data_IF_049479756942
#
_entry.id   IF_049479756942
#
_cell.length_a   1.000
_cell.length_b   1.000
_cell.length_c   1.000
_cell.angle_alpha   90.00
_cell.angle_beta   90.00
_cell.angle_gamma   90.00
#
_symmetry.space_group_name_H-M   'P 1'
#
loop_
_entity.id
_entity.type
_entity.pdbx_description
1 polymer ?
#
# COMPACT_ATOMS: atom_id res chain seq x y z
N UNK A 1 -56.87 40.24 -46.99
CA UNK A 1 -56.21 41.54 -47.23
C UNK A 1 -55.91 42.14 -45.49
N UNK A 2 -54.56 42.43 -45.29
CA UNK A 2 -54.30 42.94 -43.82
C UNK A 2 -54.18 42.08 -42.76
N UNK A 3 -53.44 42.11 -41.74
CA UNK A 3 -52.18 42.44 -42.02
C UNK A 3 -51.91 42.39 -39.97
N UNK A 4 -50.88 42.35 -39.68
CA UNK A 4 -49.98 42.72 -37.91
C UNK A 4 -50.25 41.72 -37.41
N UNK A 5 -49.69 41.35 -36.06
CA UNK A 5 -48.26 41.92 -35.45
C UNK A 5 -48.00 41.07 -34.90
N UNK A 6 -46.21 40.56 -35.28
CA UNK A 6 -45.02 40.81 -34.45
C UNK A 6 -44.95 40.36 -33.27
N UNK A 7 -44.30 39.64 -32.69
CA UNK A 7 -43.36 39.63 -31.21
C UNK A 7 -42.13 38.65 -31.26
N UNK A 8 -40.79 39.59 -31.69
CA UNK A 8 -39.63 38.75 -31.66
C UNK A 8 -39.78 38.32 -29.99
N UNK A 9 -39.63 36.79 -29.86
CA UNK A 9 -38.91 36.43 -28.57
C UNK A 9 -37.23 36.29 -29.03
N UNK A 10 -37.17 37.24 -28.44
CA UNK A 10 -35.54 37.08 -27.93
C UNK A 10 -34.85 35.71 -26.67
N UNK A 11 -34.46 35.18 -27.91
CA UNK A 11 -33.80 33.96 -27.09
C UNK A 11 -32.45 34.35 -26.66
N UNK A 12 -32.89 34.14 -25.05
CA UNK A 12 -31.60 34.26 -24.27
C UNK A 12 -30.33 33.48 -24.67
N UNK A 13 -28.69 34.36 -24.22
CA UNK A 13 -27.58 33.20 -24.50
C UNK A 13 -27.85 32.31 -23.24
N UNK A 14 -27.73 31.33 -23.84
CA UNK A 14 -27.28 29.39 -22.82
C UNK A 14 -26.40 29.95 -22.23
N UNK A 15 -25.97 29.66 -21.25
CA UNK A 15 -24.34 30.14 -19.91
C UNK A 15 -23.87 28.87 -20.58
N UNK A 16 -22.85 29.67 -20.71
CA UNK A 16 -21.63 28.47 -21.32
C UNK A 16 -21.12 28.30 -19.92
N UNK A 17 -21.15 26.58 -19.46
CA UNK A 17 -20.49 26.13 -18.53
C UNK A 17 -18.71 26.81 -17.91
N UNK A 18 -18.69 27.92 -17.37
CA UNK A 18 -17.36 28.07 -17.00
C UNK A 18 -16.06 27.39 -16.27
N UNK A 19 -15.02 27.22 -16.93
CA UNK A 19 -13.85 26.11 -17.12
C UNK A 19 -13.28 25.71 -15.92
N UNK A 20 -13.55 26.17 -14.02
CA UNK A 20 -12.71 26.06 -13.26
C UNK A 20 -13.63 25.68 -11.94
N UNK A 21 -13.86 24.13 -11.88
CA UNK A 21 -14.14 23.36 -10.80
C UNK A 21 -12.99 22.12 -11.18
N UNK A 22 -11.98 22.57 -10.39
CA UNK A 22 -11.27 22.36 -9.23
C UNK A 22 -11.04 21.27 -8.82
N UNK A 23 -10.27 20.71 -8.88
CA UNK A 23 -9.22 19.23 -8.03
C UNK A 23 -10.62 18.42 -7.14
N UNK A 24 -10.76 17.53 -8.14
CA UNK A 24 -11.08 15.91 -7.85
C UNK A 24 -9.42 15.48 -6.63
N UNK A 25 -9.65 16.05 -5.74
CA UNK A 25 -8.74 14.89 -4.58
C UNK A 25 -8.96 13.70 -5.41
N UNK A 26 -8.03 12.93 -5.33
CA UNK A 26 -7.73 11.49 -5.75
C UNK A 26 -7.58 11.04 -4.30
N UNK A 27 -9.29 10.85 -3.58
CA UNK A 27 -9.22 9.53 -2.27
C UNK A 27 -8.20 8.38 -2.66
N UNK A 28 -7.16 8.41 -2.10
CA UNK A 28 -6.24 7.48 -2.35
C UNK A 28 -7.35 5.76 -1.73
N UNK A 29 -8.08 5.12 -2.35
CA UNK A 29 -8.79 4.01 -2.26
C UNK A 29 -7.69 3.09 -1.92
N UNK A 30 -7.86 2.38 -0.58
CA UNK A 30 -7.48 1.68 -0.15
C UNK A 30 -7.61 0.13 -1.04
N UNK A 31 -6.34 0.56 -1.90
CA UNK A 31 -6.39 -1.52 -2.72
C UNK A 31 -7.29 -2.40 -1.72
N UNK A 32 -8.28 -3.22 -2.47
CA UNK A 32 -9.16 -4.42 -2.10
C UNK A 32 -7.60 -5.45 -1.57
N UNK A 33 -7.78 -5.29 -0.03
CA UNK A 33 -6.75 -6.36 0.39
C UNK A 33 -6.82 -7.48 -0.49
N UNK A 34 -5.50 -7.93 -1.27
CA UNK A 34 -5.52 -8.87 -1.99
C UNK A 34 -6.32 -10.02 -1.11
N UNK A 35 -6.80 -11.17 -1.14
CA UNK A 35 -7.52 -12.28 -0.54
C UNK A 35 -6.49 -13.17 0.35
N UNK A 36 -5.38 -13.32 -0.26
CA UNK A 36 -4.38 -13.19 -0.07
C UNK A 36 -3.10 -13.48 0.68
N UNK A 37 -3.60 -12.02 1.77
CA UNK A 37 -2.85 -11.34 2.12
C UNK A 37 -2.27 -11.71 3.65
N UNK A 38 -1.18 -12.50 3.43
CA UNK A 38 -0.64 -12.97 4.70
C UNK A 38 -0.35 -12.65 6.01
N UNK A 39 -0.99 -13.06 6.96
CA UNK A 39 -1.02 -12.43 8.36
C UNK A 39 -0.06 -12.91 8.88
N UNK A 40 1.00 -11.48 9.60
CA UNK A 40 1.84 -10.87 10.26
C UNK A 40 1.82 -10.36 11.47
N UNK A 41 2.13 -11.09 12.31
CA UNK A 41 2.54 -9.86 13.61
C UNK A 41 2.96 -8.75 13.97
N UNK A 42 3.04 -8.21 15.02
CA UNK A 42 4.40 -7.18 15.29
C UNK A 42 5.75 -8.10 15.52
N UNK A 43 5.92 -9.19 16.42
CA UNK A 43 6.16 -9.95 16.64
C UNK A 43 7.68 -10.41 15.71
N UNK A 44 6.80 -11.28 14.38
CA UNK A 44 7.29 -11.36 13.12
C UNK A 44 8.14 -10.21 12.72
N UNK A 45 7.52 -9.24 12.96
CA UNK A 45 8.42 -7.66 11.89
C UNK A 45 8.88 -7.41 12.82
N UNK A 46 9.47 -7.47 14.42
CA UNK A 46 10.92 -7.20 15.10
C UNK A 46 11.54 -8.10 14.77
N UNK A 47 11.39 -9.46 14.60
CA UNK A 47 12.16 -10.43 14.76
C UNK A 47 12.85 -10.06 13.10
N UNK A 48 12.04 -10.01 12.00
CA UNK A 48 12.57 -9.35 10.83
C UNK A 48 13.53 -8.09 10.69
N UNK A 49 13.12 -7.31 11.55
CA UNK A 49 13.68 -6.13 11.49
C UNK A 49 15.49 -6.54 12.67
N UNK A 50 15.23 -7.16 13.30
CA UNK A 50 16.59 -7.43 14.57
C UNK A 50 17.56 -8.63 13.72
N UNK A 51 16.74 -9.64 13.13
CA UNK A 51 17.56 -10.35 12.00
C UNK A 51 18.18 -9.59 10.73
N UNK A 52 18.01 -8.02 10.38
CA UNK A 52 18.42 -7.60 9.27
C UNK A 52 19.34 -6.66 9.82
N UNK A 53 19.56 -6.45 11.30
CA UNK A 53 20.42 -5.52 12.34
C UNK A 53 21.79 -6.32 11.72
N UNK A 54 21.26 -7.97 12.41
CA UNK A 54 22.43 -8.51 12.31
C UNK A 54 23.16 -9.50 11.64
N UNK A 55 22.44 -8.84 10.03
CA UNK A 55 23.06 -9.06 8.71
C UNK A 55 23.87 -7.96 8.45
N UNK A 56 23.62 -6.82 9.12
CA UNK A 56 24.22 -5.55 9.18
C UNK A 56 23.74 -4.77 8.22
N UNK A 57 22.17 -5.10 7.32
CA UNK A 57 21.19 -4.89 6.50
C UNK A 57 20.71 -3.77 6.61
N UNK A 58 20.46 -2.40 6.02
CA UNK A 58 19.39 -1.54 5.83
C UNK A 58 18.31 -2.17 6.46
N UNK A 59 17.01 -2.42 7.63
CA UNK A 59 15.65 -2.48 6.96
C UNK A 59 15.37 -1.95 6.54
N UNK A 60 15.05 -2.24 5.05
CA UNK A 60 14.34 -1.46 4.13
C UNK A 60 12.80 -1.81 4.05
N UNK A 61 11.55 -1.08 3.43
CA UNK A 61 9.89 -1.81 3.30
C UNK A 61 10.57 -3.14 2.61
N UNK A 62 10.86 -3.40 1.40
CA UNK A 62 11.41 -4.44 0.42
C UNK A 62 12.04 -5.11 1.04
N UNK A 63 13.03 -5.24 1.73
CA UNK A 63 13.93 -5.99 2.45
C UNK A 63 13.54 -6.75 3.47
N UNK A 64 12.48 -6.22 4.35
CA UNK A 64 11.45 -6.58 5.56
C UNK A 64 10.66 -7.67 5.04
N UNK A 65 9.82 -7.06 3.79
CA UNK A 65 8.58 -8.15 3.57
C UNK A 65 9.80 -9.31 2.64
N UNK A 66 10.92 -9.22 1.98
CA UNK A 66 11.21 -10.52 1.36
C UNK A 66 11.89 -11.58 3.11
N UNK A 67 12.39 -11.05 4.12
CA UNK A 67 12.44 -11.61 5.35
C UNK A 67 11.58 -11.96 5.89
N UNK A 68 10.12 -11.55 5.84
CA UNK A 68 8.96 -12.35 6.40
C UNK A 68 8.39 -13.27 5.52
N UNK A 69 8.82 -13.30 3.82
CA UNK A 69 7.94 -14.39 3.22
C UNK A 69 9.15 -15.22 3.61
N UNK A 70 10.28 -15.42 4.13
CA UNK A 70 11.79 -16.37 4.53
C UNK A 70 11.28 -16.61 5.24
N UNK A 71 10.84 -16.26 6.83
CA UNK A 71 10.39 -16.86 7.83
C UNK A 71 9.35 -17.39 7.94
N UNK A 72 8.28 -17.12 6.71
CA UNK A 72 6.75 -17.60 6.95
C UNK A 72 7.48 -19.07 6.05
N UNK A 73 8.06 -19.15 4.84
CA UNK A 73 8.57 -20.23 4.20
C UNK A 73 9.12 -21.19 5.38
N UNK A 74 10.18 -20.95 6.34
CA UNK A 74 10.98 -21.48 7.14
C UNK A 74 9.92 -22.26 8.22
N UNK A 75 9.20 -21.47 8.42
CA UNK A 75 8.22 -21.72 9.59
C UNK A 75 7.06 -22.76 8.54
N UNK A 76 6.65 -23.22 7.88
CA UNK A 76 5.76 -23.86 7.27
C UNK A 76 6.42 -25.02 7.06
N UNK A 77 7.89 -25.12 6.38
CA UNK A 77 8.62 -26.28 6.57
C UNK A 77 8.57 -26.76 7.37
N UNK A 78 9.02 -26.28 8.64
CA UNK A 78 9.07 -26.61 9.86
C UNK A 78 7.94 -27.19 10.05
N UNK A 79 6.40 -26.74 9.86
CA UNK A 79 5.26 -27.51 10.53
C UNK A 79 5.41 -28.53 9.40
N UNK A 80 5.80 -28.68 8.25
CA UNK A 80 5.67 -30.45 7.60
C UNK A 80 7.02 -31.15 7.89
N UNK A 81 7.39 -30.57 8.67
CA UNK A 81 8.86 -31.71 9.25
C UNK A 81 9.82 -31.90 7.88
N UNK A 82 9.76 -30.66 6.82
CA UNK A 82 10.70 -30.49 5.78
C UNK A 82 11.78 -29.59 5.95
N UNK A 83 12.96 -29.59 5.63
CA UNK A 83 13.90 -28.76 5.55
C UNK A 83 13.98 -27.53 5.26
N UNK A 84 14.56 -26.27 5.92
CA UNK A 84 13.97 -25.28 5.89
C UNK A 84 13.93 -24.40 4.99
N UNK A 85 14.85 -25.34 3.67
CA UNK A 85 15.14 -25.01 1.94
C UNK A 85 14.14 -25.26 1.35
N UNK A 86 13.00 -26.40 2.01
CA UNK A 86 12.38 -27.16 1.12
C UNK A 86 10.96 -26.23 0.53
N UNK A 87 10.79 -25.23 1.17
CA UNK A 87 9.14 -24.43 0.88
C UNK A 87 10.29 -22.94 0.23
N UNK A 88 9.77 -22.92 -1.15
CA UNK A 88 9.93 -21.56 -1.48
C UNK A 88 9.50 -20.55 -1.06
N UNK A 89 10.13 -19.21 -0.62
CA UNK A 89 9.77 -17.98 -0.13
C UNK A 89 8.67 -17.26 -1.78
N UNK A 90 8.68 -17.40 -2.76
CA UNK A 90 8.33 -17.19 -4.20
C UNK A 90 6.66 -17.66 -3.85
N UNK A 91 6.46 -18.98 -3.01
CA UNK A 91 5.02 -19.58 -3.00
C UNK A 91 4.01 -19.13 -1.87
N UNK A 92 5.10 -18.40 -1.26
CA UNK A 92 4.32 -17.95 0.32
C UNK A 92 3.20 -16.65 -0.05
N UNK A 93 1.94 -16.60 0.64
CA UNK A 93 1.14 -15.23 0.24
C UNK A 93 2.12 -14.14 0.16
N UNK A 94 1.00 -13.22 -0.57
CA UNK A 94 1.76 -12.03 -0.59
C UNK A 94 1.77 -10.92 0.45
N UNK A 95 3.19 -10.19 1.27
CA UNK A 95 2.98 -9.36 2.28
C UNK A 95 2.79 -7.90 1.88
N UNK A 96 1.26 -7.40 2.53
CA UNK A 96 0.97 -6.18 1.75
C UNK A 96 2.01 -5.12 2.79
N UNK A 97 2.68 -4.16 1.78
CA UNK A 97 3.31 -3.66 2.14
C UNK A 97 3.14 -2.14 3.02
N UNK A 98 1.88 -1.61 2.50
CA UNK A 98 0.92 -0.91 3.30
C UNK A 98 0.49 -0.86 4.72
N UNK A 99 0.05 -2.60 4.38
CA UNK A 99 -0.25 -3.29 6.09
C UNK A 99 1.21 -3.08 6.82
N UNK A 100 2.15 -3.35 6.21
CA UNK A 100 3.61 -3.81 6.96
C UNK A 100 4.00 -2.57 7.44
N UNK A 101 4.02 -1.24 6.88
CA UNK A 101 3.91 0.09 7.29
C UNK A 101 3.19 0.71 8.04
N UNK A 102 2.04 0.02 7.97
CA UNK A 102 1.10 0.86 9.26
C UNK A 102 1.13 0.30 10.69
N UNK A 103 1.70 -1.11 10.24
CA UNK A 103 2.55 -1.81 11.44
C UNK A 103 3.42 -1.39 12.44
N UNK A 104 4.41 -1.20 11.38
CA UNK A 104 5.64 -0.54 11.59
C UNK A 104 5.53 0.83 12.47
N UNK A 105 4.65 1.85 11.71
CA UNK A 105 3.81 3.11 12.65
C UNK A 105 3.04 2.58 14.04
N UNK A 106 2.47 1.75 13.78
CA UNK A 106 1.73 1.20 15.12
C UNK A 106 2.43 0.84 16.13
N UNK A 107 3.85 0.59 15.96
CA UNK A 107 4.78 0.24 17.19
C UNK A 107 5.84 1.75 17.59
N UNK A 108 5.78 1.47 18.87
CA UNK A 108 6.39 2.79 19.74
C UNK A 108 7.88 2.39 19.77
N UNK A 109 8.04 0.99 19.12
CA UNK A 109 9.58 0.91 19.37
C UNK A 109 10.09 0.66 18.16
N UNK A 110 9.19 1.72 17.12
CA UNK A 110 10.14 1.39 15.42
C UNK A 110 9.66 2.10 15.01
N UNK A 111 10.87 3.30 14.53
CA UNK A 111 10.21 4.51 13.87
C UNK A 111 10.34 4.19 12.24
N UNK A 112 9.10 4.74 11.46
CA UNK A 112 8.92 4.85 10.29
C UNK A 112 9.61 6.10 9.79
N UNK A 113 11.12 5.98 8.91
CA UNK A 113 11.40 7.04 7.63
C UNK A 113 10.62 6.82 6.67
N UNK A 114 10.35 7.66 5.94
CA UNK A 114 10.71 7.88 4.00
C UNK A 114 11.73 8.22 3.98
N UNK A 115 12.11 7.01 2.76
CA UNK A 115 13.42 6.98 2.10
C UNK A 115 13.09 7.46 0.53
N UNK A 116 14.47 8.02 -0.24
CA UNK A 116 14.15 7.99 -1.78
C UNK A 116 12.97 6.83 -2.25
N UNK A 117 12.94 7.38 -3.52
CA UNK A 117 11.75 6.89 -4.64
C UNK A 117 10.77 5.93 -3.85
N UNK A 118 9.95 6.60 -2.70
CA UNK A 118 8.94 6.31 -2.30
C UNK A 118 8.70 4.49 -0.97
N UNK A 119 10.38 4.61 -0.61
CA UNK A 119 10.52 3.53 0.19
C UNK A 119 10.09 3.89 1.11
N UNK A 120 10.79 2.96 2.11
CA UNK A 120 10.91 3.46 3.93
C UNK A 120 11.37 2.42 4.47
N UNK A 121 12.29 2.96 5.57
CA UNK A 121 13.30 2.33 6.16
C UNK A 121 12.63 2.49 7.96
N UNK A 122 13.27 1.66 8.79
CA UNK A 122 12.73 1.22 10.19
C UNK A 122 13.94 1.08 10.55
N UNK A 123 13.64 2.01 12.04
CA UNK A 123 14.81 1.90 12.77
C UNK A 123 14.28 1.54 14.27
N UNK A 124 15.26 1.02 15.20
CA UNK A 124 14.65 0.63 16.65
C UNK A 124 15.18 1.90 17.29
#
# INVERSE_FOLDING_TARGET
VKSGHAIAAFTAPQPVPSRVDRMRTRAKAKPPIRRDSMRFGARDVIKAVLSLYDDELQPLGRVILRRLKEQRARAKALANNLPVDAVDPATMPHVDPQRLRDLCASLQQLRVFAEEDGEYSVRL
#
